data_IF_031922322819
#
_entry.id   IF_031922322819
#
_cell.length_a   1.000
_cell.length_b   1.000
_cell.length_c   1.000
_cell.angle_alpha   90.00
_cell.angle_beta   90.00
_cell.angle_gamma   90.00
#
_symmetry.space_group_name_H-M   'P 1'
#
loop_
_entity.id
_entity.type
_entity.pdbx_description
1 polymer ?
#
# COMPACT_ATOMS: atom_id res chain seq x y z
N UNK A 1 27.59 61.94 -7.29
CA UNK A 1 27.10 61.09 -7.94
C UNK A 1 26.45 60.76 -7.35
N UNK A 2 24.87 60.33 -7.75
CA UNK A 2 23.74 59.49 -6.79
C UNK A 2 23.59 58.48 -7.88
N UNK A 3 23.48 57.45 -6.93
CA UNK A 3 22.77 56.27 -7.99
C UNK A 3 21.66 55.75 -6.94
N UNK A 4 20.49 55.92 -7.30
CA UNK A 4 19.28 55.31 -7.09
C UNK A 4 19.35 53.57 -7.09
N UNK A 5 18.88 53.51 -6.00
CA UNK A 5 18.05 51.94 -5.79
C UNK A 5 16.87 51.58 -6.94
N UNK A 6 16.76 51.10 -7.32
CA UNK A 6 15.46 50.55 -8.09
C UNK A 6 14.45 49.70 -6.88
N UNK A 7 13.20 49.85 -7.00
CA UNK A 7 12.38 49.51 -6.40
C UNK A 7 12.04 47.90 -7.02
N UNK A 8 12.48 46.67 -6.76
CA UNK A 8 12.47 45.26 -6.64
C UNK A 8 10.55 45.06 -6.77
N UNK A 9 9.97 45.03 -7.94
CA UNK A 9 8.56 44.66 -8.56
C UNK A 9 8.23 43.77 -7.05
N UNK A 10 6.92 44.24 -6.62
CA UNK A 10 5.80 43.66 -6.12
C UNK A 10 4.67 42.33 -7.01
N UNK A 11 5.29 42.27 -8.03
CA UNK A 11 4.85 41.39 -9.20
C UNK A 11 4.92 39.53 -8.55
N UNK A 12 5.99 39.62 -7.81
CA UNK A 12 5.78 38.28 -7.54
C UNK A 12 5.20 37.12 -6.73
N UNK A 13 4.33 37.44 -5.46
CA UNK A 13 3.83 37.31 -4.85
C UNK A 13 2.00 36.86 -4.92
N UNK A 14 1.47 37.42 -6.36
CA UNK A 14 0.44 37.41 -6.60
C UNK A 14 -0.01 36.30 -7.35
N UNK A 15 1.32 36.11 -8.82
CA UNK A 15 1.34 34.79 -9.34
C UNK A 15 1.48 33.42 -8.76
N UNK A 16 2.25 33.25 -7.71
CA UNK A 16 2.34 32.23 -6.69
C UNK A 16 1.13 31.60 -6.09
N UNK A 17 0.50 32.79 -5.79
CA UNK A 17 -0.86 32.11 -5.28
C UNK A 17 -1.96 32.07 -6.26
N UNK A 18 -2.15 32.53 -7.42
CA UNK A 18 -3.06 32.13 -8.47
C UNK A 18 -2.78 30.80 -8.66
N UNK A 19 -1.75 30.54 -9.41
CA UNK A 19 -0.96 29.01 -9.18
C UNK A 19 -1.25 27.87 -8.30
N UNK A 20 -1.45 28.14 -6.87
CA UNK A 20 -1.93 27.28 -5.87
C UNK A 20 -3.60 27.08 -5.87
N UNK A 21 -4.24 27.97 -6.80
CA UNK A 21 -5.74 27.78 -7.39
C UNK A 21 -6.20 27.13 -8.22
N UNK A 22 -5.22 26.61 -9.12
CA UNK A 22 -5.74 26.55 -10.20
C UNK A 22 -6.01 24.53 -9.76
N UNK A 23 -5.35 24.23 -8.77
CA UNK A 23 -5.95 22.94 -8.53
C UNK A 23 -6.98 22.57 -7.99
N UNK A 24 -7.53 22.14 -9.43
CA UNK A 24 -9.45 22.34 -9.11
C UNK A 24 -9.04 20.91 -8.49
N UNK A 25 -9.55 20.41 -7.16
CA UNK A 25 -9.57 18.85 -6.81
C UNK A 25 -9.96 18.26 -7.94
N UNK A 26 -9.21 17.17 -8.45
CA UNK A 26 -9.55 16.24 -9.14
C UNK A 26 -10.94 15.36 -8.09
N UNK A 27 -11.79 15.35 -8.10
CA UNK A 27 -12.39 14.68 -7.10
C UNK A 27 -12.28 13.46 -8.29
N UNK A 28 -10.96 12.39 -7.74
CA UNK A 28 -10.94 11.43 -8.36
C UNK A 28 -12.17 9.86 -7.97
N UNK A 29 -12.73 9.45 -9.16
CA UNK A 29 -14.07 8.90 -8.74
C UNK A 29 -13.03 7.60 -7.78
N UNK A 30 -13.57 7.05 -6.52
CA UNK A 30 -13.17 6.02 -5.81
C UNK A 30 -14.06 4.50 -7.07
N UNK A 31 -12.99 3.80 -7.45
CA UNK A 31 -13.68 2.56 -8.13
C UNK A 31 -13.79 1.31 -7.15
N UNK A 32 -13.47 1.31 -6.08
CA UNK A 32 -13.50 0.27 -5.42
C UNK A 32 -13.32 0.54 -3.94
N UNK A 33 -13.67 0.46 -2.91
CA UNK A 33 -13.52 0.64 -1.12
C UNK A 33 -13.56 -0.53 -0.39
N UNK A 34 -12.25 -0.63 -0.26
CA UNK A 34 -12.16 -2.32 0.20
C UNK A 34 -11.81 -1.98 1.68
N UNK A 35 -11.98 -0.70 2.50
CA UNK A 35 -12.27 -0.25 3.95
C UNK A 35 -13.02 -1.20 4.45
N UNK A 36 -12.72 -1.98 5.83
CA UNK A 36 -13.33 -2.77 6.32
C UNK A 36 -14.19 -1.92 7.49
N UNK A 37 -15.37 -2.17 7.39
CA UNK A 37 -16.36 -1.32 8.09
C UNK A 37 -16.28 -1.79 9.61
N UNK A 38 -16.46 -0.77 10.41
CA UNK A 38 -16.76 -1.08 11.91
C UNK A 38 -17.50 -1.99 12.65
N UNK A 39 -18.39 -2.74 11.96
CA UNK A 39 -19.84 -3.95 12.09
C UNK A 39 -19.28 -5.08 11.63
N UNK A 40 -18.10 -5.08 10.34
CA UNK A 40 -17.56 -6.48 9.96
C UNK A 40 -16.78 -7.45 10.88
N UNK A 41 -16.94 -8.63 10.32
CA UNK A 41 -16.19 -9.45 11.34
C UNK A 41 -15.63 -10.40 9.78
N UNK A 42 -14.16 -11.27 10.48
CA UNK A 42 -13.18 -11.55 9.70
C UNK A 42 -14.16 -12.79 8.62
N UNK A 43 -14.99 -13.42 9.26
CA UNK A 43 -15.38 -14.49 8.40
C UNK A 43 -16.52 -13.74 7.38
N UNK A 44 -17.06 -12.47 7.91
CA UNK A 44 -17.79 -11.99 6.35
C UNK A 44 -16.90 -12.22 5.08
N UNK A 45 -16.01 -12.09 5.10
CA UNK A 45 -14.52 -11.72 3.93
C UNK A 45 -15.26 -13.69 3.01
N UNK A 46 -15.54 -14.22 4.22
CA UNK A 46 -16.16 -15.62 3.46
C UNK A 46 -17.66 -15.86 2.49
N UNK A 47 -18.63 -15.05 3.21
CA UNK A 47 -19.61 -15.11 3.46
C UNK A 47 -20.27 -13.65 1.88
N UNK A 48 -20.61 -14.18 1.18
CA UNK A 48 -20.82 -13.99 -0.31
C UNK A 48 -22.57 -13.44 0.04
N UNK A 49 -22.91 -13.38 1.19
CA UNK A 49 -24.30 -12.93 1.57
C UNK A 49 -24.36 -11.90 2.00
N UNK A 50 -22.75 -11.20 3.05
CA UNK A 50 -22.29 -10.10 3.56
C UNK A 50 -21.85 -8.83 2.57
N UNK A 51 -21.76 -7.63 2.52
CA UNK A 51 -21.25 -6.57 2.24
C UNK A 51 -19.74 -6.46 2.06
N UNK A 52 -18.98 -7.50 2.81
CA UNK A 52 -17.72 -7.62 2.86
C UNK A 52 -17.38 -8.70 1.67
N UNK A 53 -18.17 -9.77 1.94
CA UNK A 53 -18.11 -10.88 0.76
C UNK A 53 -17.94 -10.64 -0.30
N UNK A 54 -19.26 -10.02 -0.68
CA UNK A 54 -19.38 -9.48 -2.24
C UNK A 54 -18.66 -8.54 -2.37
N UNK A 55 -17.52 -7.76 -1.66
CA UNK A 55 -16.42 -7.36 -2.35
C UNK A 55 -15.12 -8.06 -2.09
N UNK A 56 -15.20 -9.21 -1.46
CA UNK A 56 -13.86 -10.45 -1.28
C UNK A 56 -14.25 -11.35 -2.78
N UNK A 57 -13.13 -11.21 -3.82
CA UNK A 57 -13.29 -12.33 -4.70
C UNK A 57 -12.86 -13.54 -3.74
N UNK A 58 -11.54 -13.43 -3.24
CA UNK A 58 -11.05 -14.81 -2.60
C UNK A 58 -10.13 -14.11 -1.89
N UNK A 59 -10.10 -15.15 -0.35
CA UNK A 59 -8.59 -15.24 0.37
C UNK A 59 -7.77 -16.40 0.05
N UNK A 60 -6.62 -15.64 -0.08
CA UNK A 60 -5.41 -17.04 -0.07
C UNK A 60 -5.03 -17.16 1.60
N UNK A 61 -5.19 -18.60 1.40
CA UNK A 61 -4.48 -18.69 2.86
C UNK A 61 -3.96 -20.53 2.97
N UNK A 62 -3.18 -20.45 3.94
CA UNK A 62 -3.07 -22.16 3.92
C UNK A 62 -3.94 -22.99 4.15
N UNK A 63 -3.66 -23.70 5.33
CA UNK A 63 -4.34 -24.48 6.66
C UNK A 63 -5.17 -23.67 7.48
N UNK A 64 -4.47 -22.24 7.92
CA UNK A 64 -5.44 -21.85 8.62
C UNK A 64 -6.80 -21.07 7.89
N UNK A 65 -7.89 -21.31 9.09
CA UNK A 65 -9.23 -20.55 9.30
C UNK A 65 -8.68 -19.02 9.31
N UNK A 66 -9.94 -18.39 8.35
CA UNK A 66 -9.73 -16.91 8.19
C UNK A 66 -9.69 -16.09 9.62
N UNK A 67 -10.27 -16.53 10.62
CA UNK A 67 -9.87 -15.62 11.72
C UNK A 67 -8.52 -15.99 12.35
N UNK A 68 -7.51 -17.69 12.26
CA UNK A 68 -5.85 -17.69 12.79
C UNK A 68 -5.18 -16.74 11.46
N UNK A 69 -5.92 -16.78 10.34
CA UNK A 69 -4.66 -15.50 8.88
C UNK A 69 -5.61 -14.33 9.71
N UNK A 70 -6.37 -13.81 10.04
CA UNK A 70 -6.41 -12.60 10.06
C UNK A 70 -7.50 -11.96 11.51
N UNK A 71 -7.47 -10.73 11.29
CA UNK A 71 -7.77 -10.13 13.14
C UNK A 71 -8.49 -8.79 12.29
N UNK A 72 -9.34 -8.26 12.68
CA UNK A 72 -10.14 -6.93 12.67
C UNK A 72 -10.01 -6.06 13.77
N UNK A 73 -9.30 -5.08 13.99
CA UNK A 73 -8.78 -4.67 15.33
C UNK A 73 -9.69 -3.15 14.95
N UNK A 74 -10.52 -2.93 15.59
CA UNK A 74 -11.28 -1.24 16.28
C UNK A 74 -10.62 -0.47 16.09
N UNK A 75 -10.24 0.87 15.74
CA UNK A 75 -9.28 1.77 16.22
C UNK A 75 -10.71 2.97 16.79
N UNK A 76 -10.31 3.43 17.63
CA UNK A 76 -11.08 4.36 18.76
C UNK A 76 -11.60 5.50 17.70
N UNK A 77 -13.01 5.88 17.24
CA UNK A 77 -12.98 7.11 16.43
C UNK A 77 -13.16 6.70 15.21
N UNK A 78 -12.63 5.73 14.45
CA UNK A 78 -12.31 5.38 13.43
C UNK A 78 -13.84 5.08 12.38
N UNK A 79 -14.42 5.00 11.23
CA UNK A 79 -14.76 4.62 10.22
C UNK A 79 -14.58 3.60 10.08
N UNK A 80 -13.23 2.44 9.95
CA UNK A 80 -13.01 1.75 9.36
C UNK A 80 -12.11 0.79 10.40
N UNK A 81 -11.80 -0.66 10.34
CA UNK A 81 -11.17 -1.49 11.36
C UNK A 81 -9.38 -1.15 10.34
N UNK A 82 -9.06 -1.61 11.21
CA UNK A 82 -7.82 -2.47 10.88
C UNK A 82 -7.48 -3.82 10.61
N UNK A 83 -6.60 -4.13 9.42
CA UNK A 83 -6.48 -5.69 9.62
C UNK A 83 -5.13 -6.10 9.84
N UNK A 84 -5.23 -7.16 10.78
CA UNK A 84 -3.89 -7.73 11.36
C UNK A 84 -3.33 -8.86 10.04
N UNK A 85 -2.64 -9.21 9.67
CA UNK A 85 -2.95 -10.42 8.95
C UNK A 85 -1.16 -10.92 9.64
N UNK A 86 -1.50 -12.31 9.91
CA UNK A 86 -1.00 -13.12 10.47
C UNK A 86 -0.27 -14.44 9.58
N UNK A 87 0.61 -14.86 10.20
CA UNK A 87 1.44 -15.35 9.16
C UNK A 87 2.18 -16.43 10.22
N UNK A 88 1.66 -17.80 9.61
CA UNK A 88 2.24 -19.26 11.05
C UNK A 88 2.80 -20.11 9.57
N UNK A 89 2.95 -21.34 10.57
CA UNK A 89 3.48 -22.95 9.60
C UNK A 89 1.91 -23.37 8.76
N UNK A 90 0.80 -23.03 9.31
CA UNK A 90 -0.34 -23.34 8.46
C UNK A 90 -0.47 -22.37 7.80
N UNK A 91 0.27 -20.97 7.37
CA UNK A 91 0.41 -19.80 6.20
C UNK A 91 0.89 -20.67 5.04
N UNK A 92 1.31 -22.11 4.82
CA UNK A 92 1.91 -22.59 3.47
C UNK A 92 0.71 -22.90 2.50
N UNK A 93 0.90 -22.27 1.65
CA UNK A 93 -0.17 -22.05 0.23
C UNK A 93 0.11 -23.89 -0.26
N UNK A 94 -1.19 -24.80 -0.97
CA UNK A 94 -0.78 -25.20 -1.72
C UNK A 94 0.61 -25.98 -2.00
N UNK A 95 1.31 -26.25 -0.26
CA UNK A 95 2.26 -26.79 -0.39
C UNK A 95 3.69 -26.29 -1.31
N UNK A 96 3.42 -25.47 -1.55
CA UNK A 96 4.67 -24.37 -1.82
C UNK A 96 5.41 -23.98 -0.60
N UNK A 97 6.49 -24.85 -0.90
CA UNK A 97 7.79 -24.45 -0.19
C UNK A 97 7.91 -23.94 -0.18
N UNK A 98 8.51 -22.74 0.97
CA UNK A 98 9.73 -21.73 0.89
C UNK A 98 8.86 -20.30 1.22
N UNK A 99 7.24 -20.52 0.88
CA UNK A 99 6.38 -18.89 1.31
C UNK A 99 4.94 -19.49 1.69
N UNK A 100 4.81 -18.10 2.77
CA UNK A 100 3.72 -17.99 3.47
C UNK A 100 2.65 -17.26 3.16
N UNK A 101 1.45 -17.20 2.89
CA UNK A 101 0.31 -16.29 1.94
C UNK A 101 -0.40 -16.12 2.97
N UNK A 102 -1.09 -14.65 3.16
CA UNK A 102 -2.57 -14.57 3.35
C UNK A 102 -2.99 -13.46 3.03
N UNK A 103 -3.09 -13.75 1.71
CA UNK A 103 -3.90 -12.40 0.82
C UNK A 103 -5.43 -12.40 0.63
N UNK A 104 -5.90 -11.42 1.12
CA UNK A 104 -7.03 -10.45 0.36
C UNK A 104 -6.88 -10.18 -0.99
N UNK A 105 -7.99 -10.94 -2.22
CA UNK A 105 -8.01 -10.34 -2.94
C UNK A 105 -9.91 -9.38 -3.31
N UNK A 106 -9.44 -8.83 -3.82
CA UNK A 106 -10.91 -7.91 -3.71
C UNK A 106 -11.51 -8.37 -5.12
N UNK A 107 -12.72 -8.29 -5.34
CA UNK A 107 -13.85 -8.40 -6.56
C UNK A 107 -13.49 -7.09 -7.26
N UNK A 108 -13.20 -7.04 -8.33
CA UNK A 108 -12.77 -5.82 -9.20
C UNK A 108 -12.91 -6.29 -11.09
N UNK A 109 -13.17 -5.49 -11.81
CA UNK A 109 -13.79 -5.77 -12.96
C UNK A 109 -12.35 -5.28 -13.69
N UNK A 110 -11.16 -5.94 -14.06
CA UNK A 110 -10.12 -5.90 -15.15
C UNK A 110 -10.59 -4.71 -16.34
N UNK A 111 -11.79 -4.64 -17.29
CA UNK A 111 -12.03 -3.56 -17.83
C UNK A 111 -12.09 -2.14 -17.52
N UNK A 112 -12.14 -1.96 -16.32
CA UNK A 112 -12.53 -0.82 -15.64
C UNK A 112 -11.15 -0.51 -14.96
N UNK A 113 -10.17 -1.32 -14.30
CA UNK A 113 -8.99 -1.38 -13.39
C UNK A 113 -7.83 -1.51 -14.41
N UNK A 114 -7.65 -2.23 -15.23
CA UNK A 114 -6.51 -2.36 -16.10
C UNK A 114 -6.45 -1.59 -17.18
N UNK A 115 -7.02 -0.11 -17.47
CA UNK A 115 -7.00 1.04 -18.38
C UNK A 115 -6.35 1.82 -17.58
N UNK A 116 -5.95 3.28 -18.76
CA UNK A 116 -5.69 4.48 -18.14
C UNK A 116 -4.74 4.56 -16.92
N UNK A 117 -4.89 5.75 -16.26
CA UNK A 117 -4.16 5.60 -14.84
C UNK A 117 -5.16 5.14 -14.01
N UNK A 118 -4.31 5.15 -12.84
CA UNK A 118 -4.92 4.12 -11.63
C UNK A 118 -3.94 4.50 -10.47
N UNK A 119 -4.48 4.88 -8.90
CA UNK A 119 -4.38 4.84 -8.28
C UNK A 119 -4.33 3.97 -7.02
N UNK A 120 -3.53 3.11 -6.42
CA UNK A 120 -4.00 2.36 -5.50
C UNK A 120 -3.15 2.78 -4.10
N UNK A 121 -4.29 3.23 -3.02
CA UNK A 121 -3.94 3.04 -2.00
C UNK A 121 -3.61 2.21 -0.67
N UNK A 122 -2.68 2.73 0.01
CA UNK A 122 -2.35 1.35 1.25
C UNK A 122 -1.91 1.81 2.28
N UNK A 123 -2.04 1.50 3.47
CA UNK A 123 -1.36 1.70 4.62
C UNK A 123 -1.30 0.31 5.78
N UNK A 124 -0.05 1.07 6.40
CA UNK A 124 0.56 -0.31 6.63
C UNK A 124 0.90 0.50 8.13
N UNK A 125 1.13 -0.36 9.04
CA UNK A 125 1.22 -0.29 10.67
C UNK A 125 2.54 -1.53 11.27
N UNK A 126 3.40 -1.35 11.73
CA UNK A 126 4.30 -2.35 12.22
C UNK A 126 4.33 -2.10 13.40
N UNK A 127 3.82 -2.85 14.32
CA UNK A 127 3.07 -2.84 15.78
C UNK A 127 4.80 -2.88 16.65
N UNK A 128 5.24 -2.77 17.84
CA UNK A 128 5.95 -3.14 18.85
C UNK A 128 6.36 -4.62 18.84
N UNK A 129 4.90 -4.72 19.15
CA UNK A 129 5.17 -6.34 19.24
C UNK A 129 4.93 -7.68 18.16
N UNK A 130 4.63 -7.06 16.49
CA UNK A 130 4.77 -7.81 15.98
C UNK A 130 5.65 -7.53 14.67
N UNK A 131 6.66 -7.67 15.37
CA UNK A 131 8.02 -7.44 14.54
C UNK A 131 8.31 -8.34 13.45
N UNK A 132 8.05 -8.34 12.20
CA UNK A 132 9.00 -9.12 11.73
C UNK A 132 9.90 -9.87 11.48
N UNK A 133 10.18 -11.31 11.24
CA UNK A 133 11.91 -11.33 11.38
C UNK A 133 12.29 -10.80 9.22
N UNK A 134 13.67 -10.09 9.81
CA UNK A 134 14.27 -9.22 8.38
C UNK A 134 14.91 -10.03 7.65
N UNK A 135 14.90 -11.16 8.06
CA UNK A 135 15.77 -12.10 7.24
C UNK A 135 15.04 -12.44 6.45
N UNK A 136 13.85 -12.66 6.33
CA UNK A 136 12.43 -13.14 5.41
C UNK A 136 12.83 -11.63 4.32
N UNK A 137 11.77 -11.99 3.17
CA UNK A 137 11.15 -11.17 2.53
C UNK A 137 10.00 -11.05 2.59
N UNK A 138 9.27 -9.80 2.68
CA UNK A 138 7.80 -9.87 2.74
C UNK A 138 7.04 -9.08 1.59
N UNK A 139 6.46 -9.45 0.84
CA UNK A 139 5.57 -8.72 -0.14
C UNK A 139 4.14 -8.24 0.44
N UNK A 140 4.04 -7.28 0.74
CA UNK A 140 2.61 -6.52 2.01
C UNK A 140 1.83 -5.89 1.23
N UNK A 141 1.71 -5.88 -0.46
CA UNK A 141 0.87 -5.67 -1.08
C UNK A 141 1.41 -5.49 -2.88
N UNK A 142 1.04 -6.45 -3.96
CA UNK A 142 0.89 -5.81 -5.35
C UNK A 142 -0.28 -6.11 -6.01
N UNK A 143 0.50 -5.47 -7.86
CA UNK A 143 -0.58 -5.92 -8.45
C UNK A 143 0.00 -6.70 -9.32
N UNK A 144 -0.35 -7.64 -9.79
CA UNK A 144 -0.53 -8.71 -10.56
C UNK A 144 -0.65 -8.28 -12.04
N UNK A 145 0.52 -8.55 -12.97
CA UNK A 145 0.38 -8.42 -14.45
C UNK A 145 -0.32 -9.20 -15.14
N UNK A 146 -1.39 -8.97 -15.34
CA UNK A 146 -2.30 -9.99 -15.99
C UNK A 146 -1.35 -10.75 -17.56
N UNK A 147 -0.65 -10.45 -18.12
CA UNK A 147 -0.08 -10.84 -19.65
C UNK A 147 1.46 -11.62 -19.12
N UNK A 148 1.55 -11.73 -17.69
CA UNK A 148 2.64 -12.41 -17.40
C UNK A 148 2.59 -13.00 -16.34
N UNK A 149 3.80 -14.10 -16.41
CA UNK A 149 3.22 -15.32 -14.90
C UNK A 149 4.17 -15.05 -13.80
N UNK A 150 3.72 -14.97 -12.52
CA UNK A 150 4.62 -14.47 -11.91
C UNK A 150 5.58 -12.85 -11.61
N UNK A 151 4.90 -12.10 -12.39
CA UNK A 151 5.17 -10.74 -12.39
C UNK A 151 4.23 -9.47 -11.97
N UNK A 152 4.57 -8.32 -11.19
CA UNK A 152 3.93 -7.51 -10.42
C UNK A 152 3.57 -6.14 -11.24
N UNK A 153 2.65 -6.08 -11.83
CA UNK A 153 3.10 -4.31 -11.98
C UNK A 153 3.61 -3.20 -11.40
N UNK A 154 3.46 -3.31 -10.12
CA UNK A 154 4.56 -2.97 -8.75
C UNK A 154 4.65 -4.03 -7.47
N UNK A 155 5.17 -3.74 -6.49
CA UNK A 155 4.77 -4.33 -5.11
C UNK A 155 5.79 -3.33 -4.48
N UNK A 156 5.25 -3.80 -2.94
CA UNK A 156 5.55 -2.95 -2.18
C UNK A 156 6.24 -3.70 -0.76
N UNK A 157 7.70 -4.18 -0.49
CA UNK A 157 8.55 -4.94 0.11
C UNK A 157 9.11 -4.57 0.96
N UNK A 158 9.36 -5.78 2.32
CA UNK A 158 9.84 -5.22 3.26
C UNK A 158 10.88 -6.74 3.81
N UNK A 159 11.86 -6.27 4.32
CA UNK A 159 12.31 -7.57 4.82
C UNK A 159 13.35 -7.83 3.47
N UNK A 160 14.05 -8.99 3.47
CA UNK A 160 15.43 -9.16 2.67
C UNK A 160 15.23 -10.23 1.03
N UNK A 161 15.02 -9.40 0.34
CA UNK A 161 15.02 -9.85 -1.09
C UNK A 161 15.56 -11.46 -0.84
N UNK A 162 14.62 -11.91 -1.86
CA UNK A 162 14.83 -13.58 -2.33
C UNK A 162 16.56 -14.09 -2.57
N UNK A 163 17.28 -14.50 -2.27
CA UNK A 163 18.63 -15.29 -2.79
C UNK A 163 18.87 -16.31 -2.04
N UNK A 164 18.82 -17.37 -3.57
CA UNK A 164 19.22 -18.87 -3.29
C UNK A 164 20.20 -18.53 -2.53
N UNK A 165 21.38 -18.11 -3.05
CA UNK A 165 22.57 -18.72 -1.93
C UNK A 165 22.84 -18.01 -0.36
N UNK A 166 21.82 -17.11 -0.30
CA UNK A 166 21.76 -16.47 1.14
C UNK A 166 21.74 -17.54 1.85
N UNK A 167 22.04 -18.74 2.08
CA UNK A 167 22.02 -19.95 3.05
C UNK A 167 21.78 -19.86 4.52
N UNK A 168 22.32 -18.74 4.74
CA UNK A 168 22.99 -18.41 6.23
C UNK A 168 21.85 -17.44 6.96
N UNK A 169 20.65 -17.01 5.74
CA UNK A 169 19.79 -16.08 6.35
C UNK A 169 20.00 -14.80 6.85
N UNK A 170 21.03 -14.12 5.88
CA UNK A 170 21.75 -12.81 6.47
C UNK A 170 20.94 -11.81 6.20
N UNK A 171 20.15 -10.63 6.80
CA UNK A 171 19.41 -9.63 6.52
C UNK A 171 20.18 -8.58 5.59
N UNK A 172 19.60 -8.31 4.25
CA UNK A 172 19.67 -7.50 3.46
C UNK A 172 19.91 -5.91 4.46
N UNK A 173 21.50 -5.40 3.92
CA UNK A 173 21.43 -3.90 4.62
C UNK A 173 19.73 -2.80 4.51
N UNK A 174 19.00 -3.43 3.67
CA UNK A 174 17.77 -2.20 3.71
C UNK A 174 16.75 -3.34 4.13
N UNK A 175 16.67 -4.35 4.45
CA UNK A 175 15.92 -4.65 5.43
C UNK A 175 14.85 -4.64 6.34
N UNK A 176 15.40 -3.11 7.12
CA UNK A 176 14.12 -2.49 7.67
C UNK A 176 13.48 -1.09 6.72
N UNK A 177 13.54 -1.45 5.66
CA UNK A 177 12.72 -0.29 4.51
C UNK A 177 11.61 -1.15 4.11
N UNK A 178 10.19 0.24 3.60
CA UNK A 178 9.39 -0.70 3.03
C UNK A 178 9.71 -0.14 2.04
N UNK A 179 10.01 -1.06 0.65
CA UNK A 179 10.38 -0.42 -0.59
C UNK A 179 8.95 -0.19 -1.59
N UNK A 180 9.21 0.61 -2.35
CA UNK A 180 8.71 0.11 -3.56
C UNK A 180 8.67 0.30 -4.91
N UNK A 181 8.67 -1.18 -5.49
CA UNK A 181 9.10 -1.41 -6.57
C UNK A 181 8.51 -1.47 -8.17
N UNK A 182 9.33 -1.22 -9.49
CA UNK A 182 8.58 -1.65 -10.35
C UNK A 182 8.66 -2.78 -10.83
N UNK A 183 7.84 -3.60 -12.02
CA UNK A 183 7.72 -5.09 -12.99
C UNK A 183 9.10 -5.05 -12.62
N UNK A 184 10.01 -4.52 -12.89
CA UNK A 184 11.60 -4.87 -12.93
C UNK A 184 12.18 -5.18 -11.38
N UNK A 185 11.66 -4.91 -10.70
CA UNK A 185 11.91 -5.23 -9.05
C UNK A 185 13.28 -3.75 -8.44
N UNK A 186 13.05 -3.00 -9.60
CA UNK A 186 13.50 -1.71 -9.06
C UNK A 186 12.94 -1.35 -8.13
N UNK A 187 14.05 -0.87 -7.46
CA UNK A 187 13.18 0.21 -5.78
C UNK A 187 12.89 1.96 -6.60
N UNK A 188 11.85 2.17 -6.48
CA UNK A 188 11.37 3.47 -6.86
C UNK A 188 11.29 4.42 -5.75
N UNK A 189 11.08 4.16 -4.67
CA UNK A 189 10.99 4.71 -3.30
C UNK A 189 10.88 3.87 -2.32
N UNK A 190 11.67 4.21 -1.18
CA UNK A 190 12.11 3.32 -0.30
C UNK A 190 11.88 4.18 1.27
N UNK A 191 11.44 3.80 2.67
CA UNK A 191 11.76 4.53 4.16
C UNK A 191 11.76 3.41 4.73
N UNK A 192 12.53 3.90 6.01
CA UNK A 192 12.83 3.52 7.18
C UNK A 192 11.61 2.98 7.79
N UNK A 193 11.54 1.92 8.01
CA UNK A 193 10.38 1.36 8.82
C UNK A 193 10.58 1.79 10.62
N UNK A 194 9.65 2.41 11.30
CA UNK A 194 9.65 3.09 12.67
C UNK A 194 8.18 2.59 13.29
N UNK A 195 8.26 1.37 14.43
CA UNK A 195 7.18 0.99 15.11
C UNK A 195 6.15 1.82 15.16
N UNK A 196 4.86 1.51 15.24
CA UNK A 196 3.90 1.93 15.83
C UNK A 196 3.42 3.61 14.59
N UNK A 197 4.22 3.12 13.88
CA UNK A 197 3.89 4.58 12.70
C UNK A 197 2.82 3.90 11.63
N UNK A 198 1.91 4.82 10.65
CA UNK A 198 0.98 4.60 9.55
C UNK A 198 1.86 4.95 8.73
N UNK A 199 2.34 3.79 7.89
CA UNK A 199 2.74 4.75 6.96
C UNK A 199 1.30 4.54 5.28
N UNK A 200 1.32 5.56 4.48
CA UNK A 200 0.39 5.59 3.78
C UNK A 200 0.90 6.06 2.25
N UNK A 201 0.39 5.28 1.08
CA UNK A 201 1.03 4.45 0.17
C UNK A 201 -0.18 5.39 -1.04
N UNK A 202 0.13 5.98 -2.30
CA UNK A 202 -0.80 6.13 -3.57
C UNK A 202 0.09 6.06 -4.55
N UNK A 203 -0.51 4.54 -4.66
CA UNK A 203 0.52 3.76 -6.04
C UNK A 203 -0.13 4.23 -7.58
N UNK A 204 0.24 5.55 -8.21
CA UNK A 204 -0.02 5.44 -9.70
C UNK A 204 0.36 4.56 -10.60
N UNK A 205 -0.13 3.78 -11.45
CA UNK A 205 0.35 3.08 -12.38
C UNK A 205 -0.81 3.39 -13.82
N UNK A 206 0.00 3.37 -14.80
CA UNK A 206 -0.18 4.09 -15.93
C UNK A 206 -0.52 2.60 -17.00
N UNK A 207 -1.76 2.03 -17.42
CA UNK A 207 -1.90 0.67 -17.57
C UNK A 207 -1.66 0.63 -19.20
N UNK A 208 -1.67 2.04 -19.47
CA UNK A 208 -1.50 1.97 -21.33
C UNK A 208 -0.09 2.01 -21.68
N UNK A 209 1.34 2.76 -20.61
CA UNK A 209 2.18 2.66 -20.92
C UNK A 209 3.31 1.25 -20.51
N UNK A 210 2.19 0.63 -19.65
CA UNK A 210 2.49 -1.25 -19.11
C UNK A 210 4.01 -0.71 -18.24
N UNK A 211 4.34 0.81 -17.43
CA UNK A 211 5.41 1.14 -17.04
C UNK A 211 4.80 2.06 -15.79
N UNK A 212 5.70 2.10 -14.78
CA UNK A 212 5.42 2.28 -13.53
C UNK A 212 6.04 4.02 -13.34
N UNK A 213 5.53 4.69 -12.92
CA UNK A 213 5.52 5.81 -12.49
C UNK A 213 6.16 7.53 -12.45
N UNK A 214 5.42 9.04 -12.29
CA UNK A 214 5.98 9.85 -12.27
C UNK A 214 5.97 9.99 -10.71
N UNK A 215 7.64 10.64 -10.56
CA UNK A 215 8.30 10.90 -9.24
C UNK A 215 7.63 11.65 -8.29
N UNK A 216 5.53 11.90 -8.38
CA UNK A 216 5.74 12.90 -7.30
C UNK A 216 4.43 12.55 -6.61
N UNK A 217 4.22 10.91 -6.61
CA UNK A 217 2.73 10.80 -6.00
C UNK A 217 2.96 9.73 -4.80
N UNK A 218 4.16 9.76 -4.38
CA UNK A 218 4.71 9.45 -2.81
C UNK A 218 4.20 10.57 -1.83
N UNK A 219 3.06 10.87 -1.62
CA UNK A 219 2.37 11.56 -0.84
C UNK A 219 2.57 11.18 0.73
N UNK A 220 3.97 11.78 1.22
CA UNK A 220 4.01 11.56 2.54
C UNK A 220 3.08 11.83 3.37
N UNK A 221 2.08 11.54 4.10
CA UNK A 221 1.20 12.09 4.98
C UNK A 221 2.40 12.13 6.20
N UNK A 222 2.94 13.28 6.58
CA UNK A 222 4.23 13.31 8.00
C UNK A 222 3.44 13.66 8.57
N UNK A 223 3.46 12.79 9.82
CA UNK A 223 3.11 12.62 11.43
C UNK A 223 2.00 13.87 11.66
N UNK A 224 0.90 13.18 12.29
CA UNK A 224 0.41 13.91 13.13
C UNK A 224 -0.03 12.93 14.27
N UNK A 225 0.60 13.08 15.73
CA UNK A 225 -0.21 11.92 17.12
C UNK A 225 -1.61 12.66 16.64
N UNK A 226 -2.48 11.38 17.19
CA UNK A 226 -3.84 11.32 16.58
C UNK A 226 -4.52 12.25 16.23
N UNK A 227 -5.03 12.58 15.09
CA UNK A 227 -5.73 13.83 14.85
C UNK A 227 -6.62 13.16 13.76
N UNK A 228 -7.85 12.93 13.63
CA UNK A 228 -8.66 12.68 13.04
C UNK A 228 -8.76 13.20 11.47
N UNK A 229 -8.27 12.04 10.28
CA UNK A 229 -8.53 11.98 9.46
C UNK A 229 -10.34 11.87 8.98
N UNK A 230 -10.78 13.29 9.16
CA UNK A 230 -12.28 13.62 7.70
C UNK A 230 -12.12 12.79 6.21
N UNK A 231 -11.75 12.26 6.13
CA UNK A 231 -12.00 12.53 4.25
C UNK A 231 -13.35 12.73 3.70
N UNK A 232 -13.97 13.10 2.89
CA UNK A 232 -15.16 13.62 2.32
C UNK A 232 -16.14 12.35 1.92
#
# INVERSE_FOLDING_TARGET
MSQRLSSASSASLFLLVVLSALVAPSLSKILLDYRIPPTAKVTDMGDKTTALGKLTKATITGKNSLTEAYQFMKVPKSQFQVVALKINDNSIFKDQLGFRRNDIVPEYNAKLFETGTKTYHHSFIFTKGGKLDLKHGYLLASVEFPDAVSTHMFDIFHGTQFDSKNTAGTADKDANKIRVRDINFKTLFDVDVKSDVIFNFAIEVDWKAKYVFSKKSAIILRRRKALKFILP
#
